data_IF_591030184058
#
_entry.id   IF_591030184058
#
_cell.length_a   1.000
_cell.length_b   1.000
_cell.length_c   1.000
_cell.angle_alpha   90.00
_cell.angle_beta   90.00
_cell.angle_gamma   90.00
#
_symmetry.space_group_name_H-M   'P 1'
#
loop_
_entity.id
_entity.type
_entity.pdbx_description
1 polymer ?
#
# COMPACT_ATOMS: atom_id res chain seq x y z
N UNK A 1 7.11 13.57 -0.23
CA UNK A 1 5.91 13.36 -1.73
C UNK A 1 6.16 14.24 -2.52
N UNK A 2 6.40 15.57 -2.80
CA UNK A 2 6.53 16.14 -4.17
C UNK A 2 7.89 15.66 -4.74
N UNK A 3 9.20 15.88 -3.98
CA UNK A 3 10.22 15.45 -4.62
C UNK A 3 9.84 13.82 -5.25
N UNK A 4 9.76 12.94 -4.70
CA UNK A 4 9.31 11.29 -5.02
C UNK A 4 8.21 11.65 -6.46
N UNK A 5 7.65 12.16 -5.75
CA UNK A 5 6.49 12.57 -7.20
C UNK A 5 7.25 13.20 -8.86
N UNK A 6 7.86 14.02 -8.54
CA UNK A 6 8.49 14.61 -9.71
C UNK A 6 9.57 13.90 -10.46
N UNK A 7 9.92 12.92 -9.53
CA UNK A 7 11.01 11.94 -10.11
C UNK A 7 11.59 10.77 -9.33
N UNK A 8 10.87 10.33 -8.43
CA UNK A 8 10.81 8.83 -7.92
C UNK A 8 11.84 8.88 -7.00
N UNK A 9 12.09 7.68 -6.62
CA UNK A 9 13.26 7.65 -5.49
C UNK A 9 14.85 8.05 -5.54
N UNK A 10 15.18 8.31 -6.45
CA UNK A 10 16.15 8.43 -6.54
C UNK A 10 16.39 10.61 -6.64
N UNK A 11 15.31 10.96 -6.67
CA UNK A 11 14.78 12.81 -6.25
C UNK A 11 14.92 12.98 -5.12
N UNK A 12 14.53 12.15 -4.33
CA UNK A 12 14.68 12.29 -3.11
C UNK A 12 15.77 12.37 -2.13
N UNK A 13 16.44 14.03 -2.14
CA UNK A 13 17.78 14.00 -1.69
C UNK A 13 17.30 14.75 -0.23
N UNK A 14 17.81 14.26 0.82
CA UNK A 14 18.08 14.66 2.27
C UNK A 14 17.73 16.26 2.54
N UNK A 15 19.05 17.14 1.47
CA UNK A 15 19.05 18.56 1.46
C UNK A 15 17.60 19.14 0.99
N UNK A 16 17.20 18.46 -0.11
CA UNK A 16 15.80 18.85 -1.02
C UNK A 16 14.74 18.72 0.19
N UNK A 17 15.02 17.54 0.58
CA UNK A 17 13.57 17.74 2.02
C UNK A 17 13.61 18.37 2.64
N UNK A 18 15.19 19.14 3.18
CA UNK A 18 15.04 19.99 4.07
C UNK A 18 14.77 21.36 3.73
N UNK A 19 15.05 21.83 2.51
CA UNK A 19 15.00 22.98 1.95
C UNK A 19 13.17 23.26 1.40
N UNK A 20 12.61 21.67 1.18
CA UNK A 20 10.86 21.94 0.78
C UNK A 20 10.48 22.20 2.47
N UNK A 21 11.02 21.55 3.01
CA UNK A 21 10.53 21.57 4.24
C UNK A 21 10.72 23.09 5.28
N UNK A 22 11.38 23.54 4.67
CA UNK A 22 11.80 24.86 5.68
C UNK A 22 12.48 24.41 6.91
N UNK A 23 13.46 23.42 6.77
CA UNK A 23 13.69 23.16 8.14
C UNK A 23 15.31 23.16 8.28
N UNK A 24 15.99 22.91 9.12
CA UNK A 24 17.54 22.46 9.05
C UNK A 24 17.58 20.95 9.39
N UNK A 25 18.87 20.62 8.22
CA UNK A 25 19.32 19.46 7.83
C UNK A 25 19.68 18.68 9.09
N UNK A 26 19.93 19.19 10.34
CA UNK A 26 20.03 18.47 11.38
C UNK A 26 18.99 18.09 12.35
N UNK A 27 17.85 19.35 11.80
CA UNK A 27 16.82 18.51 12.35
C UNK A 27 16.32 17.31 11.52
N UNK A 28 15.81 17.45 10.48
CA UNK A 28 15.46 16.28 9.69
C UNK A 28 16.31 14.90 9.98
N UNK A 29 17.36 14.68 9.83
CA UNK A 29 18.66 13.60 10.71
C UNK A 29 18.24 13.37 12.37
N UNK A 30 17.85 14.39 12.79
CA UNK A 30 17.28 14.06 14.58
C UNK A 30 15.91 13.16 14.57
N UNK A 31 14.84 13.10 13.28
CA UNK A 31 13.98 12.51 13.22
C UNK A 31 14.34 11.23 12.22
N UNK A 32 14.52 11.23 11.46
CA UNK A 32 14.66 10.01 9.65
C UNK A 32 16.43 10.01 9.42
N UNK A 33 16.72 8.71 10.38
CA UNK A 33 18.38 8.73 10.27
C UNK A 33 18.58 8.14 8.37
N UNK A 34 17.49 8.06 7.30
CA UNK A 34 17.80 7.72 6.01
C UNK A 34 16.48 8.62 5.03
N UNK A 35 16.46 8.38 3.93
CA UNK A 35 15.79 9.12 2.90
C UNK A 35 14.66 7.29 3.07
N UNK A 36 14.97 6.60 3.30
CA UNK A 36 13.99 5.14 3.31
C UNK A 36 12.64 5.38 4.18
N UNK A 37 13.71 6.02 5.47
CA UNK A 37 12.72 5.98 7.10
C UNK A 37 11.80 7.47 6.48
N UNK A 38 11.91 8.24 5.58
CA UNK A 38 11.02 9.42 5.21
C UNK A 38 10.09 8.62 4.33
N UNK A 39 10.15 7.91 3.26
CA UNK A 39 9.47 7.36 2.41
C UNK A 39 8.64 6.32 2.99
N UNK A 40 9.16 5.59 4.05
CA UNK A 40 8.56 4.61 4.54
C UNK A 40 7.13 4.89 5.72
N UNK A 41 7.57 6.05 6.32
CA UNK A 41 6.42 7.11 6.72
C UNK A 41 5.62 7.75 6.31
N UNK A 42 6.01 7.95 4.71
CA UNK A 42 5.15 8.34 3.41
C UNK A 42 4.35 7.59 2.84
N UNK A 43 4.99 6.30 3.16
CA UNK A 43 4.29 4.92 2.40
C UNK A 43 2.57 4.23 3.58
N UNK A 44 3.03 4.82 5.13
CA UNK A 44 1.69 4.61 6.36
C UNK A 44 0.85 5.90 6.23
N UNK A 45 0.99 6.89 5.63
CA UNK A 45 0.23 8.05 5.68
C UNK A 45 -0.68 7.97 4.03
N UNK A 46 0.26 7.28 2.81
CA UNK A 46 -0.61 6.87 1.82
C UNK A 46 -1.39 5.98 1.94
N UNK A 47 -0.88 4.69 2.58
CA UNK A 47 -1.97 3.93 2.63
C UNK A 47 -3.32 4.03 3.66
N UNK A 48 -3.08 5.03 4.75
CA UNK A 48 -3.35 5.38 5.90
C UNK A 48 -5.03 6.38 5.22
N UNK A 49 -4.47 7.13 4.42
CA UNK A 49 -5.48 8.10 3.20
C UNK A 49 -5.79 7.26 2.05
N UNK A 50 -5.51 5.85 1.70
CA UNK A 50 -5.99 5.08 0.84
C UNK A 50 -7.09 3.86 1.60
N UNK A 51 -6.65 3.70 2.88
CA UNK A 51 -8.38 3.34 3.87
C UNK A 51 -9.58 3.77 3.95
N UNK A 52 -9.32 5.29 4.37
CA UNK A 52 -10.31 6.52 4.41
C UNK A 52 -11.19 6.37 3.26
N UNK A 53 -10.51 6.84 2.27
CA UNK A 53 -10.99 6.96 0.75
C UNK A 53 -12.20 5.63 0.85
N UNK A 54 -11.72 4.03 0.97
CA UNK A 54 -12.02 3.06 0.26
C UNK A 54 -13.21 2.71 1.58
N UNK A 55 -13.84 3.81 2.85
CA UNK A 55 -14.49 3.27 3.60
C UNK A 55 -15.83 4.11 3.26
N UNK A 56 -15.23 4.76 2.81
CA UNK A 56 -16.50 6.24 2.51
C UNK A 56 -16.83 5.86 1.20
N UNK A 57 -16.31 4.71 0.66
CA UNK A 57 -16.50 4.73 -1.42
C UNK A 57 -18.36 3.05 -0.53
N UNK A 58 -18.96 3.59 -1.89
CA UNK A 58 -20.17 2.73 -1.65
C UNK A 58 -19.64 1.55 -2.21
N UNK A 59 -19.97 0.00 -0.84
CA UNK A 59 -19.47 -1.16 -1.81
C UNK A 59 -20.49 -1.47 -2.99
N UNK A 60 -19.45 -1.74 -3.81
CA UNK A 60 -20.21 -2.52 -5.53
C UNK A 60 -20.36 -4.05 -5.29
N UNK A 61 -20.78 -4.59 -5.97
CA UNK A 61 -21.20 -5.91 -5.85
C UNK A 61 -22.25 -6.50 -4.50
N UNK A 62 -22.80 -7.75 -5.14
CA UNK A 62 -24.09 -8.38 -4.09
C UNK A 62 -23.39 -9.33 -3.02
N UNK A 63 -22.21 -9.65 -3.86
CA UNK A 63 -21.19 -10.88 -2.75
C UNK A 63 -19.64 -10.10 -2.09
N UNK A 64 -19.47 -10.78 -1.10
CA UNK A 64 -18.32 -10.50 -0.52
C UNK A 64 -16.93 -10.45 -0.85
N UNK A 65 -16.90 -11.54 -1.98
CA UNK A 65 -16.07 -11.39 -2.95
C UNK A 65 -16.29 -10.70 -4.40
N UNK A 66 -17.39 -9.81 -4.80
CA UNK A 66 -17.16 -8.87 -5.67
C UNK A 66 -16.70 -7.83 -4.73
N UNK A 67 -17.63 -7.60 -3.79
CA UNK A 67 -17.20 -6.43 -3.00
C UNK A 67 -15.76 -6.19 -2.05
N UNK A 68 -14.83 -7.29 -1.55
CA UNK A 68 -13.37 -7.24 -1.96
C UNK A 68 -12.62 -7.07 -2.93
N UNK A 69 -13.24 -7.60 -4.39
CA UNK A 69 -12.39 -7.54 -5.57
C UNK A 69 -12.41 -5.48 -6.08
N UNK A 70 -13.86 -5.36 -5.97
CA UNK A 70 -14.03 -3.37 -6.29
C UNK A 70 -13.14 -2.88 -5.19
N UNK A 71 -13.08 -3.04 -4.14
CA UNK A 71 -12.22 -2.37 -2.56
C UNK A 71 -10.73 -2.73 -3.26
N UNK A 72 -10.26 -3.53 -3.74
CA UNK A 72 -8.86 -4.01 -4.14
C UNK A 72 -7.87 -3.14 -5.49
N UNK A 73 -9.24 -3.51 -6.46
CA UNK A 73 -9.43 -2.94 -7.57
C UNK A 73 -9.17 -1.18 -7.69
N UNK A 74 -10.02 -0.72 -6.62
CA UNK A 74 -10.25 0.67 -6.45
C UNK A 74 -8.75 1.08 -5.31
N UNK A 75 -8.42 0.31 -5.07
CA UNK A 75 -7.20 0.25 -4.65
C UNK A 75 -5.34 0.82 -5.33
N UNK A 76 -5.50 -0.35 -6.18
CA UNK A 76 -5.03 -0.55 -7.15
C UNK A 76 -4.71 0.49 -8.65
N UNK A 77 -5.96 1.63 -8.26
CA UNK A 77 -6.35 2.14 -9.35
C UNK A 77 -4.81 3.71 -8.75
N UNK A 78 -4.29 3.99 -9.13
CA UNK A 78 -3.11 5.23 -8.93
C UNK A 78 -3.10 5.84 -10.23
N UNK A 79 -2.82 7.05 -10.08
CA UNK A 79 -3.16 8.05 -11.30
C UNK A 79 -1.76 7.99 -11.76
N UNK A 80 -1.36 8.25 -13.05
CA UNK A 80 0.28 7.95 -13.59
C UNK A 80 1.37 8.84 -13.49
N UNK A 81 0.89 10.05 -12.67
CA UNK A 81 1.29 10.92 -12.15
C UNK A 81 1.86 11.11 -10.56
N UNK A 82 0.97 9.87 -10.20
CA UNK A 82 1.19 9.39 -8.99
C UNK A 82 2.01 8.23 -8.82
N UNK A 83 2.13 7.32 -9.99
CA UNK A 83 3.44 6.09 -9.99
C UNK A 83 4.74 6.35 -9.54
N UNK A 84 5.32 7.55 -9.72
CA UNK A 84 6.87 7.92 -9.04
C UNK A 84 6.49 7.55 -7.88
N UNK A 85 5.66 8.75 -7.50
CA UNK A 85 5.85 8.16 -5.76
C UNK A 85 5.29 6.91 -4.98
N UNK A 86 4.43 6.93 -5.87
CA UNK A 86 4.26 5.18 -5.10
C UNK A 86 5.02 3.89 -5.09
N UNK A 87 5.95 4.12 -6.21
CA UNK A 87 7.01 3.21 -6.66
C UNK A 87 8.33 3.57 -5.78
N UNK A 88 8.68 4.90 -5.63
CA UNK A 88 9.55 5.37 -4.18
C UNK A 88 9.28 4.96 -2.84
N UNK A 89 7.92 5.28 -2.66
CA UNK A 89 7.42 4.64 -1.00
C UNK A 89 8.11 3.28 -1.29
N UNK A 90 7.25 2.27 -1.96
CA UNK A 90 7.94 0.61 -2.20
C UNK A 90 9.12 0.20 -2.26
N UNK A 91 9.90 1.63 -2.76
CA UNK A 91 11.68 0.87 -2.60
C UNK A 91 11.84 0.47 -1.64
N UNK A 92 11.81 2.28 -0.96
CA UNK A 92 11.68 2.38 0.44
C UNK A 92 11.67 1.24 1.74
N UNK A 93 11.03 0.25 1.20
CA UNK A 93 10.24 -1.08 2.28
C UNK A 93 11.06 -1.69 1.77
N UNK A 94 11.98 -2.19 0.88
CA UNK A 94 12.63 -3.14 0.87
C UNK A 94 14.51 -2.66 1.73
N UNK A 95 14.49 -1.54 2.40
CA UNK A 95 15.77 -1.23 3.21
C UNK A 95 15.45 -1.78 4.25
N UNK A 96 16.83 -2.41 4.76
CA UNK A 96 17.36 -3.34 6.10
C UNK A 96 17.24 -2.54 7.38
N UNK A 97 16.69 -1.16 7.39
CA UNK A 97 16.50 -0.59 8.51
C UNK A 97 15.42 -1.03 9.44
N UNK A 98 15.50 -1.19 11.27
CA UNK A 98 14.86 -2.04 11.44
C UNK A 98 13.37 -0.76 11.70
N UNK A 99 13.63 0.31 11.60
CA UNK A 99 12.50 1.66 11.42
C UNK A 99 11.69 1.44 10.45
N UNK A 100 12.11 0.77 9.25
CA UNK A 100 11.16 0.52 8.13
C UNK A 100 10.58 -0.33 8.22
N UNK A 101 11.14 -1.83 8.94
CA UNK A 101 11.09 -2.89 9.19
C UNK A 101 9.53 -3.34 10.06
N UNK A 102 9.31 -2.12 11.49
CA UNK A 102 8.17 -1.63 11.99
C UNK A 102 7.24 -0.84 11.18
N UNK A 103 7.30 0.17 10.48
CA UNK A 103 6.60 0.65 9.37
C UNK A 103 5.89 -0.02 8.34
N UNK A 104 6.94 -1.67 7.80
CA UNK A 104 6.11 -2.60 7.31
C UNK A 104 4.95 -3.82 8.12
N UNK A 105 5.22 -3.79 9.37
CA UNK A 105 4.41 -4.61 10.68
C UNK A 105 2.89 -3.31 10.43
N UNK A 106 3.31 -1.87 10.75
CA UNK A 106 2.05 -1.29 10.68
C UNK A 106 1.18 -1.38 9.15
N UNK A 107 2.06 -1.37 7.97
CA UNK A 107 0.90 -1.45 7.21
C UNK A 107 0.85 -2.66 6.55
N UNK A 108 1.00 -4.23 7.17
CA UNK A 108 0.13 -5.07 6.85
C UNK A 108 -0.87 -4.87 8.15
N UNK A 109 -0.81 -4.40 8.96
CA UNK A 109 -2.02 -3.99 10.03
C UNK A 109 -2.96 -3.19 9.18
N UNK A 110 -2.68 -2.05 8.76
CA UNK A 110 -3.83 -1.38 7.52
C UNK A 110 -4.49 -1.94 6.35
N UNK A 111 -3.37 -3.11 5.78
CA UNK A 111 -3.82 -4.04 4.88
C UNK A 111 -4.96 -5.03 5.06
N UNK A 112 -4.83 -5.66 6.82
CA UNK A 112 -5.56 -6.02 7.45
C UNK A 112 -7.11 -5.51 7.66
N UNK A 113 -6.68 -4.78 8.18
CA UNK A 113 -8.28 -3.83 8.20
C UNK A 113 -8.87 -3.33 6.92
N UNK A 114 -8.31 -2.68 5.90
CA UNK A 114 -8.93 -2.84 4.65
C UNK A 114 -9.45 -3.54 4.13
N UNK A 115 -8.98 -5.08 4.41
CA UNK A 115 -9.97 -6.20 3.77
C UNK A 115 -10.44 -6.56 5.10
N UNK A 116 -10.59 -6.27 6.16
CA UNK A 116 -11.90 -6.82 7.08
C UNK A 116 -12.92 -6.16 6.98
N UNK A 117 -12.36 -4.36 6.60
CA UNK A 117 -13.71 -3.94 6.20
C UNK A 117 -14.47 -4.10 4.98
N UNK A 118 -14.10 -4.44 4.06
CA UNK A 118 -14.30 -4.67 2.65
C UNK A 118 -15.20 -5.89 2.81
N UNK A 119 -15.03 -7.01 3.85
CA UNK A 119 -15.63 -8.11 4.18
C UNK A 119 -17.15 -7.96 5.10
N UNK A 120 -17.05 -6.75 5.49
CA UNK A 120 -18.05 -6.11 6.44
C UNK A 120 -17.64 -6.85 8.06
N UNK A 121 -18.98 -6.08 8.97
CA UNK A 121 -18.85 -6.17 10.05
C UNK A 121 -20.07 -6.55 10.40
N UNK A 122 -20.51 -7.92 10.90
CA UNK A 122 -19.62 -9.10 11.32
C UNK A 122 -19.26 -9.56 9.74
N UNK A 123 -17.83 -10.43 9.35
CA UNK A 123 -17.60 -10.77 8.35
C UNK A 123 -18.77 -11.96 7.79
N UNK A 124 -18.97 -12.51 6.56
CA UNK A 124 -20.24 -13.44 6.15
C UNK A 124 -19.32 -14.88 7.26
N UNK A 125 -20.59 -15.60 7.27
CA UNK A 125 -20.66 -16.96 7.92
C UNK A 125 -19.83 -17.62 7.25
N UNK A 126 -18.67 -18.56 7.70
CA UNK A 126 -17.76 -19.65 7.52
C UNK A 126 -16.37 -18.90 6.36
N UNK A 127 -16.25 -17.51 6.87
CA UNK A 127 -15.09 -17.17 6.23
C UNK A 127 -14.15 -17.11 7.35
N UNK A 128 -12.93 -17.84 7.04
CA UNK A 128 -11.86 -17.07 7.57
C UNK A 128 -11.07 -16.13 7.41
N UNK A 129 -11.57 -15.31 7.44
CA UNK A 129 -11.10 -13.65 7.64
C UNK A 129 -9.30 -14.03 7.35
N UNK A 130 -8.61 -14.28 8.46
CA UNK A 130 -7.28 -14.55 8.55
C UNK A 130 -6.62 -15.30 8.07
N UNK A 131 -7.21 -16.55 7.26
CA UNK A 131 -6.80 -17.03 6.09
C UNK A 131 -6.77 -16.04 4.44
N UNK A 132 -7.68 -15.55 4.67
CA UNK A 132 -8.05 -14.61 3.62
C UNK A 132 -7.15 -13.62 3.51
N UNK A 133 -6.71 -12.75 4.62
CA UNK A 133 -5.83 -12.08 4.70
C UNK A 133 -4.37 -12.65 4.69
N UNK A 134 -3.73 -13.41 4.73
CA UNK A 134 -2.73 -14.03 4.53
C UNK A 134 -2.19 -14.47 3.58
N UNK A 135 -2.89 -14.78 2.71
CA UNK A 135 -3.16 -15.14 1.45
C UNK A 135 -3.06 -13.81 0.43
N UNK A 136 -4.05 -13.06 1.17
CA UNK A 136 -4.29 -11.27 -0.10
C UNK A 136 -2.74 -10.95 0.14
N UNK A 137 -2.40 -10.67 1.59
CA UNK A 137 -0.86 -10.36 1.75
C UNK A 137 0.39 -10.92 0.93
N UNK A 138 0.55 -12.36 0.72
CA UNK A 138 1.53 -13.19 -0.13
C UNK A 138 0.95 -12.17 -1.77
N UNK A 139 -0.07 -12.35 -2.27
CA UNK A 139 -0.28 -11.92 -3.46
C UNK A 139 -0.05 -10.52 -3.77
N UNK A 140 -0.18 -9.74 -2.61
CA UNK A 140 0.31 -8.03 -2.74
C UNK A 140 1.85 -7.95 -3.02
N UNK A 141 2.22 -8.76 -1.87
CA UNK A 141 3.65 -8.76 -1.86
C UNK A 141 4.53 -9.53 -3.02
N UNK A 142 4.52 -10.13 -3.56
CA UNK A 142 4.43 -10.70 -4.36
C UNK A 142 4.10 -9.58 -5.98
N UNK A 143 3.13 -9.18 -6.56
CA UNK A 143 2.52 -8.35 -7.13
C UNK A 143 3.26 -6.74 -7.19
N UNK A 144 3.66 -6.55 -5.85
CA UNK A 144 4.51 -5.02 -5.48
C UNK A 144 5.99 -5.51 -5.94
N UNK A 145 6.49 -6.85 -5.85
CA UNK A 145 7.98 -6.96 -5.82
C UNK A 145 8.07 -7.03 -7.44
N UNK A 146 7.34 -7.75 -8.22
CA UNK A 146 7.38 -7.39 -9.66
C UNK A 146 6.96 -5.98 -10.27
N UNK A 147 5.99 -5.18 -9.54
CA UNK A 147 5.60 -4.36 -10.37
C UNK A 147 6.89 -2.63 -10.25
N UNK A 148 7.74 -3.26 -9.26
CA UNK A 148 9.11 -2.15 -8.22
C UNK A 148 9.85 -2.73 -9.61
N UNK A 149 10.07 -3.44 -9.56
CA UNK A 149 11.34 -4.90 -10.36
C UNK A 149 10.90 -4.39 -12.13
N UNK A 150 9.80 -3.70 -12.50
CA UNK A 150 9.15 -3.54 -14.18
C UNK A 150 8.37 -4.91 -14.66
N UNK A 151 8.89 -5.89 -14.09
CA UNK A 151 8.19 -6.71 -14.79
C UNK A 151 7.03 -6.88 -15.01
N UNK A 152 5.90 -6.24 -14.12
CA UNK A 152 4.21 -6.56 -14.00
C UNK A 152 3.90 -4.60 -14.25
N UNK A 153 3.00 -4.76 -14.61
CA UNK A 153 2.09 -2.79 -14.46
C UNK A 153 1.51 -3.12 -13.14
N UNK A 154 1.14 -2.04 -12.45
CA UNK A 154 0.68 -1.82 -11.58
C UNK A 154 -0.90 -2.19 -11.40
N UNK A 155 -1.58 -2.35 -12.89
CA UNK A 155 -2.76 -2.61 -13.00
C UNK A 155 -2.84 -4.37 -12.57
N UNK A 156 -1.92 -5.04 -13.22
CA UNK A 156 -1.73 -6.62 -13.04
C UNK A 156 -2.00 -7.14 -11.41
N UNK A 157 -1.40 -6.12 -10.73
CA UNK A 157 -1.28 -6.40 -9.44
C UNK A 157 -2.86 -6.44 -8.96
N UNK A 158 -3.69 -5.11 -9.32
CA UNK A 158 -5.15 -5.15 -8.88
C UNK A 158 -6.21 -5.91 -9.30
N UNK A 159 -5.69 -6.58 -10.74
CA UNK A 159 -6.03 -7.98 -10.72
C UNK A 159 -6.08 -9.27 -10.88
N UNK A 160 -4.70 -9.81 -10.02
CA UNK A 160 -4.36 -10.80 -9.76
C UNK A 160 -5.40 -10.75 -8.22
N UNK A 161 -4.90 -9.87 -7.14
CA UNK A 161 -5.71 -9.50 -5.82
C UNK A 161 -7.30 -9.56 -5.81
N UNK A 162 -7.92 -9.19 -6.99
CA UNK A 162 -9.13 -9.19 -7.51
C UNK A 162 -10.10 -10.85 -7.93
N UNK A 163 -8.59 -11.21 -8.27
CA UNK A 163 -8.96 -13.22 -8.96
C UNK A 163 -8.79 -13.48 -7.85
N UNK A 164 -8.17 -13.24 -6.62
CA UNK A 164 -7.85 -13.86 -5.20
C UNK A 164 -8.99 -13.75 -4.36
N UNK A 165 -9.62 -13.15 -4.58
CA UNK A 165 -10.93 -12.86 -3.93
C UNK A 165 -11.88 -13.62 -4.00
N UNK A 166 -11.90 -13.72 -5.51
CA UNK A 166 -12.85 -14.68 -6.14
C UNK A 166 -12.64 -16.42 -5.69
N UNK A 167 -11.12 -16.59 -6.12
CA UNK A 167 -11.05 -18.10 -5.49
C UNK A 167 -10.88 -18.19 -3.83
N UNK A 168 -11.04 -17.11 -3.04
CA UNK A 168 -10.88 -17.19 -1.54
C UNK A 168 -12.76 -17.77 -1.19
N UNK A 169 -13.40 -16.68 -1.55
CA UNK A 169 -14.97 -16.56 -1.20
C UNK A 169 -15.75 -17.14 -2.18
N UNK A 170 -15.32 -17.31 -3.26
CA UNK A 170 -16.64 -18.21 -3.87
C UNK A 170 -16.86 -19.50 -3.53
N UNK A 171 -18.31 -19.68 -3.28
CA UNK A 171 -18.50 -21.07 -2.90
C UNK A 171 -18.27 -21.79 -4.36
N UNK A 172 -17.65 -23.27 -4.40
CA UNK A 172 -17.40 -23.88 -5.13
C UNK A 172 -18.59 -25.27 -5.10
#
# INVERSE_FOLDING_TARGET
MQLARGGGYDAVQMREVSAQADVALGTIYRYFASKDEILAEGLVAWVEGLRERIAVRPRRGNTAAEQLADALRAAARVPEDATPLLRALMTAMSSPSITVAEKSRQLHTLMREIVREALGSPPPQGVDVDGVCRVMAHVWSSGISQWVGGVTPLGAMGDDLALTAHLLLDPR
#
